data_IF_732879808736
#
_entry.id   IF_732879808736
#
_cell.length_a   1.000
_cell.length_b   1.000
_cell.length_c   1.000
_cell.angle_alpha   90.00
_cell.angle_beta   90.00
_cell.angle_gamma   90.00
#
_symmetry.space_group_name_H-M   'P 1'
#
loop_
_entity.id
_entity.type
_entity.pdbx_description
1 polymer ?
#
# COMPACT_ATOMS: atom_id res chain seq x y z
N UNK A 1 -20.72 22.65 18.10
CA UNK A 1 -22.49 22.32 18.07
C UNK A 1 -22.79 21.03 17.58
N UNK A 2 -21.88 20.20 17.37
CA UNK A 2 -22.54 19.06 16.54
C UNK A 2 -22.55 17.71 17.60
N UNK A 3 -22.43 17.86 19.02
CA UNK A 3 -22.07 16.42 19.98
C UNK A 3 -23.30 16.25 20.54
N UNK A 4 -24.67 16.44 20.02
CA UNK A 4 -25.93 16.41 20.42
C UNK A 4 -26.42 15.31 18.69
N UNK A 5 -25.75 15.27 17.36
CA UNK A 5 -26.07 14.45 16.51
C UNK A 5 -24.81 13.00 16.51
N UNK A 6 -24.06 13.36 17.23
CA UNK A 6 -23.15 12.36 17.39
C UNK A 6 -23.52 11.70 18.72
N UNK A 7 -24.06 12.27 19.73
CA UNK A 7 -24.53 11.31 20.98
C UNK A 7 -26.19 10.39 20.65
N UNK A 8 -26.93 10.88 19.49
CA UNK A 8 -28.06 10.61 19.11
C UNK A 8 -27.69 9.60 17.98
N UNK A 9 -26.68 9.77 17.52
CA UNK A 9 -26.37 8.49 16.13
C UNK A 9 -26.69 9.26 15.13
N UNK A 10 -27.24 10.36 14.77
CA UNK A 10 -27.31 11.29 14.01
C UNK A 10 -26.25 11.76 12.87
N UNK A 11 -25.46 12.17 13.33
CA UNK A 11 -23.83 12.04 12.80
C UNK A 11 -23.58 11.30 11.62
N UNK A 12 -23.23 11.53 10.26
CA UNK A 12 -22.89 11.47 9.48
C UNK A 12 -21.68 11.42 8.84
N UNK A 13 -21.45 9.79 8.97
CA UNK A 13 -19.34 9.39 8.57
C UNK A 13 -19.30 9.46 7.39
N UNK A 14 -17.73 9.69 6.66
CA UNK A 14 -18.01 9.38 5.36
C UNK A 14 -18.01 7.90 4.87
N UNK A 15 -18.36 6.90 5.61
CA UNK A 15 -18.91 5.42 5.28
C UNK A 15 -20.44 5.67 5.17
N UNK A 16 -21.40 6.44 5.99
CA UNK A 16 -22.74 6.42 5.59
C UNK A 16 -22.95 7.56 4.16
N UNK A 17 -21.91 7.95 3.67
CA UNK A 17 -22.26 8.82 2.75
C UNK A 17 -22.15 8.26 1.69
N UNK A 18 -20.85 7.01 1.49
CA UNK A 18 -20.66 5.95 0.65
C UNK A 18 -21.94 5.61 -0.13
N UNK A 19 -21.88 5.09 -1.76
CA UNK A 19 -22.79 4.27 -2.25
C UNK A 19 -22.36 2.73 -2.02
N UNK A 20 -22.90 2.15 -1.46
CA UNK A 20 -23.48 0.91 -0.85
C UNK A 20 -23.52 -0.33 -1.90
N UNK A 21 -23.61 0.14 -3.35
CA UNK A 21 -23.07 -0.70 -4.52
C UNK A 21 -21.81 -0.06 -5.07
N UNK A 22 -20.93 0.13 -4.04
CA UNK A 22 -19.62 0.93 -4.58
C UNK A 22 -18.55 -0.35 -4.47
N UNK A 23 -17.50 -1.18 -5.35
CA UNK A 23 -16.35 -1.93 -5.12
C UNK A 23 -16.11 -1.32 -3.90
N UNK A 24 -15.18 -2.40 -2.81
CA UNK A 24 -14.46 -2.58 -1.74
C UNK A 24 -13.19 -2.70 -2.78
N UNK A 25 -12.26 -1.83 -2.44
CA UNK A 25 -10.24 -1.88 -2.93
C UNK A 25 -10.20 -2.42 -1.81
N UNK A 26 -9.16 -3.29 -1.43
CA UNK A 26 -8.09 -3.75 -0.04
C UNK A 26 -6.90 -4.00 -1.17
N UNK A 27 -5.67 -3.15 -0.02
CA UNK A 27 -4.14 -3.69 -0.70
C UNK A 27 -3.46 -4.67 0.08
N UNK A 28 -2.67 -4.97 -0.59
CA UNK A 28 -1.89 -6.84 -0.48
C UNK A 28 -0.24 -5.45 -0.12
N UNK A 29 0.00 -5.63 1.28
CA UNK A 29 1.06 -5.33 2.13
C UNK A 29 2.27 -6.45 2.13
N UNK A 30 3.56 -6.08 1.84
CA UNK A 30 5.08 -6.34 2.04
C UNK A 30 4.74 -7.05 3.35
N UNK A 31 5.36 -8.70 3.17
CA UNK A 31 5.68 -8.97 4.42
C UNK A 31 6.96 -9.35 5.01
N UNK A 32 8.15 -9.02 3.75
CA UNK A 32 9.47 -8.34 4.26
C UNK A 32 9.70 -7.31 4.57
N UNK A 33 10.65 -7.15 4.94
CA UNK A 33 11.67 -5.82 5.19
C UNK A 33 12.15 -5.16 4.61
N UNK A 34 13.03 -5.62 3.61
CA UNK A 34 13.65 -5.13 2.21
C UNK A 34 13.47 -6.26 1.47
N UNK A 35 13.35 -5.40 -0.22
CA UNK A 35 13.39 -6.65 -1.15
C UNK A 35 12.50 -6.08 -2.31
N UNK A 36 13.07 -6.96 -3.68
CA UNK A 36 12.65 -6.78 -4.86
C UNK A 36 11.49 -7.81 -5.10
N UNK A 37 10.45 -7.38 -5.15
CA UNK A 37 9.38 -8.11 -5.54
C UNK A 37 9.53 -8.65 -7.02
N UNK A 38 9.92 -10.23 -7.16
CA UNK A 38 10.24 -10.80 -8.37
C UNK A 38 9.07 -11.28 -8.91
N UNK A 39 7.70 -12.17 -8.55
CA UNK A 39 6.50 -12.42 -9.14
C UNK A 39 4.76 -12.51 -8.38
N UNK A 40 4.36 -11.75 -8.72
CA UNK A 40 3.21 -11.91 -8.11
C UNK A 40 1.81 -12.46 -8.65
N UNK A 41 1.74 -14.37 -8.33
CA UNK A 41 0.85 -15.09 -8.92
C UNK A 41 -1.01 -14.57 -7.74
N UNK A 42 -1.73 -14.03 -9.05
CA UNK A 42 -2.92 -13.83 -8.88
C UNK A 42 -3.82 -14.87 -9.52
N UNK A 43 -3.53 -16.16 -9.94
CA UNK A 43 -4.23 -17.24 -10.43
C UNK A 43 -5.46 -17.64 -9.86
N UNK A 44 -5.41 -17.79 -8.71
CA UNK A 44 -6.48 -18.54 -7.57
C UNK A 44 -7.38 -17.60 -7.51
N UNK A 45 -6.47 -16.54 -6.67
CA UNK A 45 -7.58 -15.30 -6.59
C UNK A 45 -8.25 -14.66 -7.54
N UNK A 46 -8.32 -14.56 -8.69
CA UNK A 46 -8.98 -14.03 -9.71
C UNK A 46 -10.18 -15.06 -10.07
N UNK A 47 -10.22 -16.22 -9.58
CA UNK A 47 -11.04 -17.44 -9.88
C UNK A 47 -12.35 -17.16 -8.87
N UNK A 48 -12.05 -16.10 -8.03
CA UNK A 48 -13.13 -16.19 -6.42
C UNK A 48 -14.22 -15.42 -6.81
N UNK A 49 -15.71 -16.08 -6.32
CA UNK A 49 -16.79 -15.10 -7.20
C UNK A 49 -16.54 -13.85 -6.08
N UNK A 50 -17.51 -12.66 -7.28
CA UNK A 50 -16.88 -11.29 -5.84
C UNK A 50 -15.85 -10.71 -6.88
N UNK A 51 -14.50 -11.17 -6.96
CA UNK A 51 -13.95 -10.51 -7.61
C UNK A 51 -13.73 -9.88 -9.10
N UNK A 52 -13.49 -8.74 -9.06
CA UNK A 52 -13.57 -7.25 -9.83
C UNK A 52 -12.55 -7.88 -10.41
N UNK A 53 -11.32 -7.23 -10.01
CA UNK A 53 -10.20 -6.89 -10.39
C UNK A 53 -9.21 -6.98 -9.44
N UNK A 54 -7.88 -7.40 -10.19
CA UNK A 54 -6.41 -7.63 -9.10
C UNK A 54 -5.46 -6.85 -9.72
N UNK A 55 -5.11 -6.15 -9.43
CA UNK A 55 -4.04 -4.95 -9.79
C UNK A 55 -2.67 -5.30 -9.04
N UNK A 56 -1.43 -5.55 -9.69
CA UNK A 56 -0.01 -5.58 -8.99
C UNK A 56 0.55 -4.56 -9.42
N UNK A 57 2.06 -4.31 -9.06
CA UNK A 57 3.21 -3.64 -9.17
C UNK A 57 3.67 -3.41 -10.28
N UNK A 58 3.64 -4.42 -10.91
CA UNK A 58 3.94 -4.35 -12.58
C UNK A 58 2.75 -4.09 -13.69
N UNK A 59 1.67 -4.07 -13.48
CA UNK A 59 0.39 -3.45 -13.92
C UNK A 59 0.28 -1.99 -13.88
N UNK A 60 0.28 -1.04 -12.56
CA UNK A 60 0.34 0.36 -13.10
C UNK A 60 1.38 1.18 -13.25
N UNK A 61 1.09 2.24 -13.74
CA UNK A 61 2.09 3.15 -14.38
C UNK A 61 3.43 3.83 -12.99
N UNK A 62 4.19 3.65 -13.38
CA UNK A 62 5.33 3.96 -12.80
C UNK A 62 5.25 6.12 -12.25
N UNK A 63 4.37 6.65 -11.43
CA UNK A 63 4.18 7.55 -11.22
C UNK A 63 4.98 8.03 -9.57
N UNK A 64 5.88 8.50 -9.63
CA UNK A 64 6.33 9.02 -8.42
C UNK A 64 5.64 10.65 -7.74
N UNK A 65 4.91 10.24 -6.38
CA UNK A 65 4.20 11.37 -5.35
C UNK A 65 4.85 11.39 -4.13
N UNK A 66 4.80 12.73 -3.91
CA UNK A 66 5.45 12.68 -2.37
C UNK A 66 4.07 12.05 -1.35
N UNK A 67 5.05 11.36 -0.21
CA UNK A 67 4.39 11.08 1.33
C UNK A 67 3.69 12.43 1.89
N UNK A 68 2.65 11.83 2.03
CA UNK A 68 1.54 13.61 2.59
C UNK A 68 2.17 13.82 3.93
N UNK A 69 3.37 14.65 4.36
CA UNK A 69 3.41 15.15 5.81
C UNK A 69 3.90 16.45 5.89
N UNK A 70 3.96 16.94 4.77
CA UNK A 70 4.13 18.47 4.88
C UNK A 70 2.88 19.59 3.86
N UNK A 71 2.55 20.02 5.02
CA UNK A 71 1.69 21.14 4.35
C UNK A 71 2.27 21.36 3.02
N UNK A 72 1.44 21.82 1.88
CA UNK A 72 1.43 21.83 0.68
C UNK A 72 2.04 23.25 0.75
N UNK A 73 3.46 23.55 -0.25
CA UNK A 73 4.26 24.58 -0.10
C UNK A 73 4.47 24.77 -1.96
N UNK A 74 4.19 26.03 -2.23
CA UNK A 74 4.49 26.99 -3.55
C UNK A 74 6.23 27.00 -3.02
N UNK A 75 7.32 27.23 -2.18
CA UNK A 75 7.99 27.45 -2.00
C UNK A 75 8.99 26.03 -2.72
N UNK A 76 9.98 26.11 -3.47
CA UNK A 76 10.67 25.11 -3.92
C UNK A 76 11.58 24.47 -2.78
N UNK A 77 12.18 25.67 -1.75
CA UNK A 77 12.65 24.81 -0.70
C UNK A 77 11.94 24.13 0.14
N UNK A 78 10.92 23.88 0.10
CA UNK A 78 10.32 22.99 1.10
C UNK A 78 9.15 22.15 0.14
N UNK A 79 9.63 21.90 -0.80
CA UNK A 79 8.37 20.92 -1.46
C UNK A 79 8.58 19.30 -0.83
N UNK A 80 8.23 18.41 -0.35
CA UNK A 80 8.08 16.76 -0.51
C UNK A 80 9.12 16.31 -1.87
N UNK A 81 9.92 14.94 -1.00
CA UNK A 81 10.68 14.27 -2.53
C UNK A 81 9.20 13.63 -2.84
N UNK A 82 9.33 13.54 -3.75
CA UNK A 82 8.31 12.19 -4.80
C UNK A 82 9.27 11.04 -5.41
N UNK A 83 9.36 9.98 -4.24
CA UNK A 83 9.87 8.86 -4.10
C UNK A 83 8.85 7.97 -3.46
N UNK A 84 7.98 7.99 -3.40
CA UNK A 84 6.60 6.61 -3.41
C UNK A 84 5.99 6.41 -5.04
N UNK A 85 5.81 5.41 -5.14
CA UNK A 85 4.75 4.37 -5.86
C UNK A 85 3.47 4.30 -5.13
N UNK A 86 2.52 4.29 -5.98
CA UNK A 86 1.08 3.60 -5.80
C UNK A 86 0.99 2.16 -5.32
N UNK A 87 1.81 1.07 -5.97
CA UNK A 87 2.34 0.05 -5.63
C UNK A 87 4.06 -0.34 -6.14
N UNK A 88 4.49 -0.50 -5.47
CA UNK A 88 6.20 -0.92 -5.50
C UNK A 88 6.37 -2.16 -5.60
N UNK A 89 7.90 -2.33 -6.36
CA UNK A 89 8.71 -3.60 -7.27
C UNK A 89 9.26 -3.50 -6.12
N UNK A 90 9.76 -2.73 -5.27
CA UNK A 90 10.98 -2.33 -3.86
C UNK A 90 10.25 -1.75 -3.03
N UNK A 91 10.24 -3.02 -2.29
CA UNK A 91 10.07 -3.08 -0.68
C UNK A 91 10.96 -2.67 -0.26
N UNK A 92 10.59 -1.19 0.57
CA UNK A 92 11.66 -0.66 1.42
C UNK A 92 11.06 -1.04 3.16
N UNK A 93 9.96 -1.29 3.24
CA UNK A 93 9.62 -1.44 4.57
C UNK A 93 8.65 -2.46 4.87
N UNK A 94 8.61 -3.34 6.31
CA UNK A 94 7.21 -4.53 5.91
C UNK A 94 5.79 -3.53 5.72
N UNK A 95 4.85 -3.98 5.56
CA UNK A 95 4.22 -3.43 5.11
C UNK A 95 3.80 -2.35 3.75
N UNK A 96 4.89 -2.02 3.08
CA UNK A 96 4.69 -1.87 1.84
C UNK A 96 3.91 -2.06 0.65
N UNK A 97 2.90 -1.18 0.23
CA UNK A 97 2.18 -1.48 -1.40
C UNK A 97 2.45 -2.31 -2.24
N UNK A 98 1.85 -3.72 -2.63
CA UNK A 98 2.13 -4.29 -3.54
C UNK A 98 1.58 -4.86 -4.57
N UNK A 99 0.28 -5.05 -4.67
CA UNK A 99 -1.05 -5.05 -5.02
C UNK A 99 -2.53 -4.59 -4.77
N UNK A 100 -3.49 -4.51 -5.57
CA UNK A 100 -4.66 -4.24 -4.90
C UNK A 100 -5.69 -5.21 -5.71
N UNK A 101 -6.43 -5.94 -4.96
CA UNK A 101 -7.96 -6.33 -4.73
C UNK A 101 -9.35 -5.66 -4.90
N UNK A 102 -9.71 -5.52 -6.17
CA UNK A 102 -11.14 -4.68 -6.17
C UNK A 102 -12.09 -6.59 -6.19
N UNK A 103 -12.90 -6.26 -5.38
CA UNK A 103 -14.25 -6.81 -4.83
C UNK A 103 -15.69 -6.37 -5.01
N UNK A 104 -16.45 -7.05 -4.91
CA UNK A 104 -17.98 -6.84 -4.57
C UNK A 104 -18.37 -6.24 -3.27
N UNK A 105 -17.56 -7.36 -2.73
CA UNK A 105 -17.38 -6.73 -1.10
C UNK A 105 -16.11 -7.26 -0.07
N UNK A 106 -16.23 -6.89 1.15
CA UNK A 106 -15.05 -6.90 2.07
C UNK A 106 -14.44 -8.63 2.03
N UNK A 107 -15.59 -9.92 1.97
CA UNK A 107 -15.32 -10.93 2.44
C UNK A 107 -14.45 -11.49 1.26
N UNK A 108 -14.96 -11.14 0.19
CA UNK A 108 -14.30 -11.63 -1.34
C UNK A 108 -12.71 -11.29 -1.37
N UNK A 109 -12.77 -9.53 -1.21
CA UNK A 109 -11.39 -9.05 -0.82
C UNK A 109 -10.29 -9.31 0.05
N UNK A 110 -10.71 -10.24 1.21
CA UNK A 110 -10.30 -10.38 2.31
C UNK A 110 -9.71 -12.03 1.58
N UNK A 111 -10.35 -12.38 1.15
CA UNK A 111 -10.41 -13.90 0.66
C UNK A 111 -9.30 -13.91 -0.37
N UNK A 112 -9.16 -13.39 -1.51
CA UNK A 112 -8.49 -12.47 -2.73
C UNK A 112 -7.12 -12.27 -2.10
N UNK A 113 -6.91 -11.70 -1.29
CA UNK A 113 -5.83 -11.43 -1.01
C UNK A 113 -5.06 -12.53 -0.01
N UNK A 114 -5.32 -13.08 0.59
CA UNK A 114 -4.97 -14.66 1.06
C UNK A 114 -4.49 -15.40 0.36
N UNK A 115 -5.23 -15.53 -1.13
CA UNK A 115 -4.81 -16.32 -2.41
C UNK A 115 -3.29 -15.83 -3.11
N UNK A 116 -3.12 -14.75 -3.24
CA UNK A 116 -2.16 -14.08 -3.68
C UNK A 116 -1.01 -14.64 -3.09
N UNK A 117 0.02 -14.81 -3.90
CA UNK A 117 1.51 -15.44 -3.54
C UNK A 117 2.12 -14.16 -4.52
N UNK A 118 3.42 -14.10 -3.21
CA UNK A 118 4.57 -12.92 -3.55
C UNK A 118 6.11 -13.52 -3.31
N UNK A 119 6.38 -13.76 -4.65
CA UNK A 119 8.01 -14.20 -4.49
C UNK A 119 8.83 -12.73 -3.88
N UNK A 120 9.69 -12.83 -3.39
CA UNK A 120 10.66 -11.47 -2.78
C UNK A 120 12.10 -12.31 -3.44
N UNK A 121 13.07 -11.27 -3.96
CA UNK A 121 14.40 -11.38 -3.41
C UNK A 121 14.37 -10.61 -1.94
N UNK A 122 14.94 -11.32 -1.04
CA UNK A 122 15.58 -10.41 0.10
C UNK A 122 16.88 -9.41 -0.01
N UNK A 123 16.49 -8.23 0.52
CA UNK A 123 17.58 -7.87 0.28
C UNK A 123 17.96 -6.99 1.48
N UNK A 124 19.45 -6.83 2.45
CA UNK A 124 19.96 -6.59 3.61
C UNK A 124 19.24 -5.43 3.98
N UNK A 125 18.90 -5.58 5.27
CA UNK A 125 18.05 -4.50 5.97
C UNK A 125 18.31 -4.21 7.35
N UNK A 126 18.72 -3.14 8.09
CA UNK A 126 19.04 -2.78 9.42
C UNK A 126 17.86 -3.31 10.48
N UNK A 127 18.73 -4.16 10.94
CA UNK A 127 17.32 -4.19 12.03
C UNK A 127 17.53 -3.85 13.31
N UNK A 128 18.23 -2.68 13.56
CA UNK A 128 18.26 -2.09 14.88
C UNK A 128 19.35 -0.27 14.87
N UNK A 129 19.17 0.70 15.58
CA UNK A 129 19.58 1.78 15.60
C UNK A 129 21.33 1.56 15.69
N UNK A 130 21.79 0.95 16.14
CA UNK A 130 23.10 0.84 16.79
C UNK A 130 23.91 0.35 15.68
N UNK A 131 23.90 -0.23 14.49
CA UNK A 131 24.04 -0.39 13.64
C UNK A 131 23.65 0.21 12.13
N UNK A 132 23.39 1.35 12.43
CA UNK A 132 22.71 2.11 11.11
C UNK A 132 24.07 3.27 11.52
N UNK A 133 24.69 4.00 12.78
CA UNK A 133 26.04 4.08 12.29
C UNK A 133 27.05 3.93 11.84
N UNK A 134 27.72 2.68 11.64
CA UNK A 134 28.43 1.85 11.62
C UNK A 134 28.59 3.23 9.41
N UNK A 135 29.85 4.26 9.72
CA UNK A 135 29.99 4.77 8.61
C UNK A 135 30.49 3.67 7.67
N UNK A 136 30.13 2.86 7.08
CA UNK A 136 30.18 2.02 6.52
C UNK A 136 30.31 2.57 4.87
N UNK A 137 31.40 2.95 4.52
CA UNK A 137 32.30 3.63 3.11
C UNK A 137 31.92 2.29 2.21
N UNK A 138 30.65 1.82 1.63
CA UNK A 138 31.09 1.32 0.43
C UNK A 138 32.06 1.70 -0.38
N UNK A 139 33.01 1.04 -0.54
CA UNK A 139 33.84 1.46 -1.65
C UNK A 139 33.49 1.02 -2.69
N UNK A 140 32.71 1.71 -3.84
CA UNK A 140 32.39 1.12 -5.38
C UNK A 140 33.88 1.00 -5.85
N UNK A 141 34.02 -0.18 -6.40
CA UNK A 141 35.00 -0.31 -7.02
C UNK A 141 34.70 -1.00 -8.68
#
# INVERSE_FOLDING_TARGET
MDALEKVTGRAKYTEDLCDKSAYIARVLHADIAHGIVRSVDTSEAQKLPGVVKIVTCFDVPKYYFPTAGHPWSTDPAHQDVKDRLLLTEHVRFYGDDVAAVVAENEVAAAQALRLIKVEYDPLPFCAGCTKGNGRGRSAAS
#
